data_IF_296870980975
#
_entry.id   IF_296870980975
#
_cell.length_a   1.000
_cell.length_b   1.000
_cell.length_c   1.000
_cell.angle_alpha   90.00
_cell.angle_beta   90.00
_cell.angle_gamma   90.00
#
_symmetry.space_group_name_H-M   'P 1'
#
loop_
_entity.id
_entity.type
_entity.pdbx_description
1 polymer ?
#
# COMPACT_ATOMS: atom_id res chain seq x y z
N UNK A 1 -3.17 5.91 -1.55
CA UNK A 1 -2.24 6.77 -0.56
C UNK A 1 -0.67 6.36 -0.79
N UNK A 2 -0.54 4.48 -1.04
CA UNK A 2 0.42 3.88 -1.21
C UNK A 2 1.59 4.14 -2.19
N UNK A 3 0.58 4.35 -3.51
CA UNK A 3 1.33 4.53 -4.41
C UNK A 3 1.90 5.55 -4.68
N UNK A 4 1.30 6.99 -4.05
CA UNK A 4 1.84 8.35 -4.06
C UNK A 4 3.32 8.19 -2.86
N UNK A 5 2.87 7.31 -1.90
CA UNK A 5 4.07 7.45 -0.85
C UNK A 5 5.42 7.05 -1.72
N UNK A 6 5.06 5.82 -2.62
CA UNK A 6 6.09 4.76 -3.19
C UNK A 6 6.50 6.07 -4.36
N UNK A 7 5.96 6.85 -5.44
CA UNK A 7 6.66 7.45 -5.92
C UNK A 7 7.32 8.64 -5.50
N UNK A 8 7.05 8.89 -4.17
CA UNK A 8 7.99 10.30 -3.33
C UNK A 8 8.71 9.24 -2.88
N UNK A 9 9.12 8.06 -2.83
CA UNK A 9 10.38 7.53 -2.07
C UNK A 9 11.00 7.69 -3.24
N UNK A 10 10.38 6.77 -4.16
CA UNK A 10 11.42 6.29 -5.82
C UNK A 10 12.17 8.34 -6.29
N UNK A 11 10.96 8.81 -6.26
CA UNK A 11 11.47 10.23 -6.97
C UNK A 11 12.74 10.65 -5.89
N UNK A 12 13.09 10.35 -4.15
CA UNK A 12 14.01 11.08 -3.44
C UNK A 12 15.05 9.93 -4.04
N UNK A 13 15.43 8.79 -4.12
CA UNK A 13 16.13 8.00 -4.52
C UNK A 13 16.70 8.05 -6.08
N UNK A 14 16.21 8.65 -7.20
CA UNK A 14 16.46 9.15 -7.90
C UNK A 14 16.94 10.45 -8.32
N UNK A 15 16.72 11.46 -7.53
CA UNK A 15 17.00 12.72 -6.75
C UNK A 15 18.29 12.41 -6.70
N UNK A 16 18.57 11.82 -5.48
CA UNK A 16 20.24 11.36 -4.64
C UNK A 16 20.71 10.70 -6.15
N UNK A 17 20.37 9.69 -6.60
CA UNK A 17 21.15 9.14 -7.62
C UNK A 17 22.03 9.88 -8.87
N UNK A 18 20.66 11.06 -9.17
CA UNK A 18 21.36 12.12 -10.22
C UNK A 18 22.33 13.01 -9.55
N UNK A 19 22.55 13.59 -8.56
CA UNK A 19 23.01 14.16 -7.77
C UNK A 19 24.36 13.44 -7.25
N UNK A 20 24.85 12.22 -7.24
CA UNK A 20 25.88 11.20 -7.57
C UNK A 20 26.40 11.28 -8.63
N UNK A 21 25.78 11.42 -9.60
CA UNK A 21 26.33 11.76 -10.88
C UNK A 21 27.04 12.54 -11.33
N UNK A 22 26.52 13.74 -10.87
CA UNK A 22 26.66 15.15 -11.13
C UNK A 22 27.66 14.82 -10.51
N UNK A 23 27.37 14.91 -9.50
CA UNK A 23 29.25 15.49 -8.26
C UNK A 23 30.13 14.20 -8.87
N UNK A 24 30.12 13.15 -9.31
CA UNK A 24 30.70 12.45 -10.09
C UNK A 24 31.69 12.90 -11.11
N UNK A 25 30.85 13.29 -11.82
CA UNK A 25 31.06 13.76 -13.69
C UNK A 25 31.97 14.86 -13.23
N UNK A 26 31.55 16.14 -12.02
CA UNK A 26 32.15 17.58 -11.76
C UNK A 26 33.10 17.00 -11.59
N UNK A 27 33.71 16.10 -11.15
CA UNK A 27 35.08 16.30 -10.23
C UNK A 27 36.02 14.96 -11.05
N UNK A 28 35.85 14.56 -12.18
CA UNK A 28 36.60 13.68 -13.31
C UNK A 28 35.90 14.42 -14.36
N UNK A 29 36.86 15.28 -14.74
CA UNK A 29 36.91 15.90 -16.21
C UNK A 29 37.98 15.82 -16.83
N UNK A 30 38.65 14.56 -16.59
CA UNK A 30 39.86 13.80 -17.16
C UNK A 30 39.24 12.81 -18.56
N UNK A 31 40.35 12.14 -19.15
CA UNK A 31 40.26 10.72 -20.35
C UNK A 31 38.77 9.82 -19.63
N UNK A 32 38.87 9.90 -18.35
CA UNK A 32 37.71 9.10 -17.59
C UNK A 32 36.66 9.40 -17.81
N UNK A 33 36.56 10.73 -18.54
CA UNK A 33 35.03 11.53 -18.47
C UNK A 33 33.76 10.60 -19.11
N UNK A 34 34.45 10.13 -19.86
CA UNK A 34 33.81 10.04 -21.23
C UNK A 34 32.83 8.13 -20.77
N UNK A 35 34.01 7.22 -20.42
CA UNK A 35 33.14 6.25 -20.16
C UNK A 35 32.54 6.15 -19.14
N UNK A 36 32.93 6.76 -17.72
CA UNK A 36 31.79 7.26 -16.38
C UNK A 36 30.58 7.67 -16.63
N UNK A 37 30.41 8.74 -17.82
CA UNK A 37 28.95 9.34 -18.45
C UNK A 37 28.14 8.06 -19.31
N UNK A 38 29.14 7.25 -20.00
CA UNK A 38 28.60 5.89 -20.43
C UNK A 38 27.78 5.23 -19.51
N UNK A 39 28.33 4.52 -18.54
CA UNK A 39 28.32 3.60 -17.43
C UNK A 39 26.82 4.47 -16.45
N UNK A 40 26.86 6.06 -16.84
CA UNK A 40 25.52 6.54 -15.87
C UNK A 40 24.61 6.19 -16.99
N UNK A 41 24.90 7.02 -17.90
CA UNK A 41 23.53 7.16 -18.91
C UNK A 41 23.25 5.60 -18.75
N UNK A 42 23.72 4.35 -19.22
CA UNK A 42 23.20 3.23 -19.34
C UNK A 42 22.40 2.90 -17.76
N UNK A 43 22.72 3.35 -16.77
CA UNK A 43 22.41 2.76 -15.44
C UNK A 43 20.79 3.70 -15.18
N UNK A 44 20.86 5.20 -15.60
CA UNK A 44 19.83 6.17 -15.50
C UNK A 44 18.52 5.21 -16.47
N UNK A 45 18.95 5.09 -17.96
CA UNK A 45 18.19 4.02 -18.93
C UNK A 45 17.61 3.32 -18.38
N UNK A 46 18.37 1.89 -17.79
CA UNK A 46 17.61 1.03 -17.04
C UNK A 46 17.37 1.73 -15.90
N UNK A 47 17.53 2.24 -14.81
CA UNK A 47 16.38 2.81 -14.01
C UNK A 47 15.32 3.27 -13.79
N UNK A 48 15.12 4.46 -14.99
CA UNK A 48 13.81 4.47 -15.75
C UNK A 48 13.09 3.87 -16.39
N UNK A 49 13.62 2.78 -16.89
CA UNK A 49 13.03 1.34 -17.50
C UNK A 49 12.09 0.58 -16.82
N UNK A 50 12.61 0.44 -15.55
CA UNK A 50 12.33 -0.21 -14.16
C UNK A 50 10.70 -0.33 -14.58
N UNK A 51 9.60 0.93 -13.84
CA UNK A 51 8.49 1.00 -13.89
C UNK A 51 7.72 0.05 -14.98
N UNK A 52 8.31 0.24 -16.17
CA UNK A 52 7.35 -0.55 -17.39
C UNK A 52 7.67 -1.63 -18.08
N UNK A 53 8.84 -2.49 -17.20
CA UNK A 53 9.06 -3.95 -17.55
C UNK A 53 8.50 -4.78 -16.30
N UNK A 54 8.86 -4.21 -15.31
CA UNK A 54 9.01 -5.20 -14.14
C UNK A 54 7.71 -5.84 -13.74
N UNK A 55 6.51 -5.44 -14.07
CA UNK A 55 5.07 -5.91 -14.22
C UNK A 55 4.94 -7.33 -14.38
N UNK A 56 5.79 -8.19 -15.20
CA UNK A 56 5.27 -8.91 -16.49
C UNK A 56 6.27 -10.26 -16.06
N UNK A 57 7.95 -10.35 -15.16
CA UNK A 57 8.08 -11.10 -15.02
C UNK A 57 9.42 -11.03 -14.28
N UNK A 58 9.31 -11.76 -12.92
CA UNK A 58 10.63 -11.87 -11.60
C UNK A 58 11.84 -11.94 -12.02
N UNK A 59 12.20 -12.90 -13.46
CA UNK A 59 13.56 -13.27 -14.10
C UNK A 59 14.41 -12.66 -14.84
N UNK A 60 13.47 -11.24 -15.35
CA UNK A 60 13.40 -10.40 -15.96
C UNK A 60 13.99 -9.05 -14.87
N UNK A 61 13.77 -8.52 -13.79
CA UNK A 61 14.17 -8.53 -12.79
C UNK A 61 15.34 -8.36 -12.18
N UNK A 62 15.80 -9.99 -11.69
CA UNK A 62 16.97 -10.40 -11.65
C UNK A 62 18.25 -9.93 -12.39
N UNK A 63 17.87 -10.29 -13.66
CA UNK A 63 18.57 -9.65 -14.57
C UNK A 63 18.98 -8.29 -14.42
N UNK A 64 18.14 -7.88 -14.71
CA UNK A 64 18.60 -5.90 -14.52
C UNK A 64 19.31 -5.98 -13.00
N UNK A 65 18.92 -6.03 -12.03
CA UNK A 65 19.54 -5.83 -10.65
C UNK A 65 20.76 -6.79 -10.88
N UNK A 66 21.30 -7.10 -10.97
CA UNK A 66 22.51 -7.78 -11.79
C UNK A 66 23.32 -7.09 -12.39
N UNK A 67 22.98 -6.61 -13.79
CA UNK A 67 23.22 -5.41 -14.51
C UNK A 67 23.47 -4.38 -14.24
N UNK A 68 22.68 -3.52 -13.11
CA UNK A 68 22.68 -2.28 -12.73
C UNK A 68 23.84 -2.65 -11.16
N UNK A 69 24.07 -3.72 -10.55
CA UNK A 69 25.18 -3.99 -9.72
C UNK A 69 26.27 -3.85 -10.16
N UNK A 70 26.43 -4.66 -11.35
CA UNK A 70 27.25 -4.61 -12.08
C UNK A 70 28.14 -3.32 -12.60
N UNK A 71 27.25 -2.69 -13.34
CA UNK A 71 27.66 -0.81 -13.72
C UNK A 71 27.90 -0.31 -12.37
N UNK A 72 27.78 -0.30 -11.10
CA UNK A 72 27.64 0.20 -9.52
C UNK A 72 29.56 -0.10 -9.57
N UNK A 73 29.42 -1.26 -9.68
CA UNK A 73 30.94 -2.28 -9.02
C UNK A 73 31.83 -1.83 -9.94
N UNK A 74 31.51 -1.55 -11.68
CA UNK A 74 32.55 -0.94 -12.09
C UNK A 74 33.07 0.38 -12.25
N UNK A 75 31.76 1.31 -11.82
CA UNK A 75 31.99 3.08 -11.59
C UNK A 75 33.18 2.78 -10.30
N UNK A 76 32.24 2.20 -9.14
CA UNK A 76 33.39 1.72 -7.71
C UNK A 76 34.76 1.72 -8.23
N UNK A 77 35.52 0.77 -9.28
CA UNK A 77 36.55 0.54 -9.21
C UNK A 77 37.34 1.48 -10.27
N UNK A 78 36.24 2.28 -11.19
CA UNK A 78 37.76 3.48 -12.08
C UNK A 78 37.04 4.14 -11.00
N UNK A 79 36.67 4.50 -9.89
CA UNK A 79 36.45 5.92 -9.09
C UNK A 79 36.93 5.42 -7.92
N UNK A 80 38.09 4.85 -7.46
CA UNK A 80 38.21 4.31 -5.89
C UNK A 80 38.44 5.31 -4.95
N UNK A 81 38.96 6.53 -5.57
CA UNK A 81 39.05 7.38 -4.14
C UNK A 81 38.34 8.34 -4.43
N UNK A 82 36.72 8.29 -4.23
CA UNK A 82 35.62 8.46 -3.95
C UNK A 82 34.64 7.81 -3.15
N UNK A 83 33.46 8.59 -2.85
CA UNK A 83 31.88 7.77 -2.27
C UNK A 83 30.83 7.99 -2.86
N UNK A 84 30.75 8.77 -3.75
CA UNK A 84 29.46 8.99 -4.61
C UNK A 84 29.08 8.03 -5.18
N UNK A 85 29.32 6.94 -5.35
CA UNK A 85 29.03 5.47 -6.13
C UNK A 85 28.08 4.81 -5.18
N UNK A 86 28.61 5.37 -3.62
CA UNK A 86 27.86 4.34 -2.52
C UNK A 86 26.54 4.56 -2.83
N UNK A 87 26.10 6.06 -3.11
CA UNK A 87 24.40 6.48 -3.28
C UNK A 87 23.46 5.66 -4.12
N UNK A 88 24.46 5.03 -5.22
CA UNK A 88 23.60 4.27 -6.36
C UNK A 88 22.86 3.40 -6.16
N UNK A 89 23.35 2.79 -4.69
CA UNK A 89 22.72 0.80 -4.28
C UNK A 89 21.54 1.54 -3.37
N UNK A 90 21.51 3.20 -3.32
CA UNK A 90 20.00 3.10 -2.42
C UNK A 90 18.39 2.87 -3.67
N UNK A 91 18.47 2.76 -5.01
CA UNK A 91 17.83 2.67 -5.76
C UNK A 91 17.54 1.14 -5.98
N UNK A 92 18.77 0.94 -5.62
CA UNK A 92 18.72 -0.66 -5.75
C UNK A 92 18.26 -1.40 -4.51
N UNK A 93 17.85 -0.66 -3.06
CA UNK A 93 17.77 -1.37 -1.99
C UNK A 93 16.42 -1.24 -2.23
N UNK A 94 15.29 0.04 -2.45
CA UNK A 94 14.39 -0.21 -2.71
C UNK A 94 13.33 -0.86 -4.21
N UNK A 95 14.35 -0.88 -5.23
CA UNK A 95 13.30 -1.84 -6.06
C UNK A 95 13.55 -3.62 -5.42
N UNK A 96 14.40 -3.87 -4.36
CA UNK A 96 14.75 -5.31 -4.18
C UNK A 96 13.30 -4.88 -2.96
N UNK A 97 13.39 -4.51 -2.22
CA UNK A 97 12.45 -4.46 -1.36
C UNK A 97 10.98 -4.25 -2.04
N UNK A 98 10.95 -4.04 -2.83
CA UNK A 98 9.41 -3.81 -3.81
C UNK A 98 9.28 -5.17 -4.14
N UNK A 99 10.13 -5.33 -4.98
CA UNK A 99 9.69 -6.82 -6.12
C UNK A 99 10.10 -7.63 -5.81
N UNK A 100 10.90 -8.22 -4.60
CA UNK A 100 11.20 -9.93 -3.49
C UNK A 100 10.21 -9.45 -2.19
N UNK A 101 10.11 -11.10 -2.24
CA UNK A 101 9.65 -11.22 -0.91
C UNK A 101 10.49 -10.20 0.35
N UNK A 102 10.25 -10.15 1.20
CA UNK A 102 11.08 -8.74 2.54
C UNK A 102 12.38 -9.77 2.51
N UNK A 103 11.90 -11.46 3.07
CA UNK A 103 13.02 -11.91 3.39
C UNK A 103 14.21 -12.01 2.69
N UNK A 104 13.84 -12.14 1.40
CA UNK A 104 15.40 -12.15 -0.04
C UNK A 104 15.56 -10.79 0.02
N UNK A 105 14.57 -9.80 0.43
CA UNK A 105 14.98 -8.18 0.26
C UNK A 105 16.05 -7.93 0.92
N UNK A 106 16.15 -8.31 1.85
CA UNK A 106 16.93 -8.03 3.14
C UNK A 106 18.54 -8.76 3.32
N UNK A 107 18.11 -9.72 2.27
CA UNK A 107 19.58 -10.59 2.38
C UNK A 107 20.81 -10.04 0.99
N UNK A 108 19.74 -9.53 0.26
CA UNK A 108 19.93 -8.80 -0.47
C UNK A 108 20.72 -7.78 -0.51
N UNK A 109 19.69 -6.94 0.46
CA UNK A 109 20.16 -5.42 0.86
C UNK A 109 21.36 -5.70 1.32
N UNK A 110 21.89 -6.82 2.54
CA UNK A 110 22.67 -7.61 3.40
C UNK A 110 24.18 -7.78 2.12
N UNK A 111 23.94 -8.23 1.10
CA UNK A 111 24.80 -8.14 0.33
C UNK A 111 25.36 -6.69 -0.53
N UNK A 112 24.52 -5.88 -0.95
CA UNK A 112 24.68 -4.82 -1.05
C UNK A 112 25.75 -3.83 -0.23
N UNK A 113 25.24 -4.28 1.26
CA UNK A 113 26.04 -3.53 2.33
C UNK A 113 27.60 -4.02 2.08
N UNK A 114 27.41 -5.37 2.41
CA UNK A 114 28.78 -6.06 2.23
C UNK A 114 29.70 -5.41 0.92
N UNK A 115 29.15 -5.71 -0.33
CA UNK A 115 30.08 -4.96 -1.66
C UNK A 115 29.83 -4.36 -1.15
N UNK A 116 29.31 -2.44 -1.24
CA UNK A 116 29.69 -1.34 -0.93
C UNK A 116 30.83 -1.19 0.00
N UNK A 117 30.88 -2.15 1.28
CA UNK A 117 31.91 -2.05 2.18
C UNK A 117 33.64 -2.42 1.90
N UNK A 118 33.24 -3.77 0.99
CA UNK A 118 34.45 -4.16 0.42
C UNK A 118 34.94 -3.20 -0.35
N UNK A 119 34.62 -2.27 -1.76
CA UNK A 119 34.98 -1.12 -2.44
C UNK A 119 35.11 -0.38 -1.52
N UNK A 120 34.73 0.40 -0.36
CA UNK A 120 35.00 1.43 -0.25
C UNK A 120 36.13 2.01 0.45
N UNK A 121 36.17 0.50 1.40
CA UNK A 121 37.68 0.17 2.06
C UNK A 121 38.41 0.13 1.64
N UNK A 122 38.74 -1.09 -0.21
CA UNK A 122 39.84 -0.81 -0.43
C UNK A 122 40.18 0.88 -1.33
N UNK A 123 39.23 1.17 -1.64
CA UNK A 123 39.50 2.78 -2.40
C UNK A 123 39.94 3.88 -0.92
N UNK A 124 39.29 3.72 -0.59
CA UNK A 124 39.57 5.30 0.55
C UNK A 124 40.32 4.75 1.98
N UNK A 125 40.91 3.53 2.08
CA UNK A 125 41.61 2.86 3.32
C UNK A 125 40.58 2.92 4.55
N UNK A 126 41.28 2.62 5.42
CA UNK A 126 40.00 2.61 6.62
C UNK A 126 39.71 3.74 7.65
N UNK A 127 40.56 4.97 7.47
CA UNK A 127 40.43 6.23 8.33
C UNK A 127 39.23 6.71 7.92
N UNK A 128 38.82 7.12 6.50
CA UNK A 128 38.03 7.88 5.77
C UNK A 128 36.49 6.58 5.56
N UNK A 129 37.24 5.27 5.09
CA UNK A 129 36.55 4.48 4.32
C UNK A 129 35.43 3.83 5.79
N UNK A 130 35.91 3.58 6.86
CA UNK A 130 35.56 3.13 8.26
C UNK A 130 34.14 3.73 8.69
N UNK A 131 34.30 5.07 8.02
CA UNK A 131 33.19 6.25 9.27
C UNK A 131 31.92 5.78 8.02
N UNK A 132 32.40 6.23 6.56
CA UNK A 132 31.23 6.04 5.75
C UNK A 132 30.35 4.81 5.10
N UNK A 133 30.98 3.50 5.60
CA UNK A 133 31.08 2.12 5.64
C UNK A 133 29.62 1.85 6.51
N UNK A 134 29.73 2.65 8.10
CA UNK A 134 29.05 2.68 9.25
C UNK A 134 27.95 3.39 8.59
N UNK A 135 28.05 5.01 8.17
CA UNK A 135 26.76 5.77 7.69
C UNK A 135 26.38 4.97 6.54
N UNK A 136 27.15 4.63 5.19
CA UNK A 136 25.98 4.24 4.11
C UNK A 136 25.17 2.61 4.77
N UNK A 137 25.34 2.01 5.33
CA UNK A 137 25.33 0.65 6.02
C UNK A 137 23.93 0.69 6.69
N UNK A 138 23.86 1.80 7.82
CA UNK A 138 22.70 2.70 8.66
C UNK A 138 21.87 3.17 7.56
N UNK A 139 21.98 4.07 6.54
CA UNK A 139 21.27 4.34 5.71
C UNK A 139 20.14 2.97 4.87
N UNK A 140 21.19 2.28 4.15
CA UNK A 140 20.59 0.96 3.26
C UNK A 140 19.77 0.32 4.62
N UNK A 141 20.02 0.11 5.70
CA UNK A 141 18.93 -0.60 6.45
C UNK A 141 18.09 0.37 6.94
N UNK A 142 17.82 1.44 7.20
CA UNK A 142 16.81 2.17 7.49
C UNK A 142 16.13 2.33 6.38
N UNK A 143 16.36 2.37 5.07
CA UNK A 143 15.67 2.84 3.51
C UNK A 143 15.32 1.02 3.47
N UNK A 144 15.82 0.03 3.54
CA UNK A 144 15.24 -1.44 3.51
C UNK A 144 14.24 -1.43 4.78
N UNK A 145 14.44 -1.26 5.86
CA UNK A 145 13.33 -1.07 6.88
C UNK A 145 11.87 -0.07 6.89
N UNK A 146 12.21 0.60 6.23
CA UNK A 146 10.91 1.70 6.40
C UNK A 146 10.16 1.60 4.77
N UNK A 147 10.76 0.63 3.95
CA UNK A 147 10.13 0.72 2.66
C UNK A 147 9.24 -1.48 3.05
N UNK A 148 9.94 -1.67 4.43
CA UNK A 148 9.12 -2.94 4.96
C UNK A 148 8.08 -2.56 5.38
N UNK A 149 8.03 -1.64 6.25
CA UNK A 149 7.17 -1.05 7.22
C UNK A 149 6.02 -0.15 6.22
N UNK A 150 5.90 0.51 5.41
CA UNK A 150 5.59 0.66 4.30
C UNK A 150 4.57 0.04 3.84
N UNK A 151 5.28 -1.42 2.98
CA UNK A 151 3.97 -1.99 2.72
C UNK A 151 3.48 -3.14 3.75
N UNK A 152 4.09 -3.22 4.76
CA UNK A 152 3.02 -3.93 5.72
C UNK A 152 2.17 -2.95 6.08
N UNK A 153 1.85 -1.61 6.39
CA UNK A 153 1.56 -0.64 6.68
C UNK A 153 0.15 -0.48 5.68
N UNK A 154 0.55 -0.64 4.08
CA UNK A 154 -0.28 -0.78 3.30
C UNK A 154 -1.42 -2.11 3.31
N UNK A 155 -0.74 -3.00 3.43
CA UNK A 155 -1.24 -4.63 3.56
C UNK A 155 -2.63 -4.56 5.05
N UNK A 156 -2.25 -4.30 6.07
CA UNK A 156 -2.81 -4.05 7.09
C UNK A 156 -4.12 -3.46 6.85
N UNK A 157 -3.73 -2.15 6.47
CA UNK A 157 -4.93 -0.93 5.45
C UNK A 157 -5.58 -1.65 5.00
N UNK A 158 -5.64 -2.18 3.57
CA UNK A 158 -6.36 -2.54 2.93
C UNK A 158 -7.17 -4.37 3.57
N UNK A 159 -6.55 -5.04 4.05
CA UNK A 159 -7.64 -5.84 5.06
C UNK A 159 -8.44 -5.13 6.11
N UNK A 160 -7.95 -4.27 6.83
CA UNK A 160 -8.78 -3.32 7.73
C UNK A 160 -9.90 -2.32 6.57
N UNK A 161 -9.45 -2.44 5.65
CA UNK A 161 -10.64 -1.64 5.06
C UNK A 161 -11.73 -2.43 4.20
N UNK A 162 -11.22 -3.80 4.10
CA UNK A 162 -12.29 -4.71 3.33
C UNK A 162 -13.36 -5.42 4.40
N UNK A 163 -12.52 -5.55 5.42
CA UNK A 163 -13.25 -5.98 6.61
C UNK A 163 -14.29 -4.73 7.35
N UNK A 164 -13.90 -3.60 7.00
CA UNK A 164 -14.96 -2.17 7.55
C UNK A 164 -16.32 -2.14 6.29
N UNK A 165 -15.78 -2.40 5.16
CA UNK A 165 -17.11 -2.65 3.82
C UNK A 165 -17.41 -4.31 4.18
N UNK A 166 -16.99 -5.20 4.52
CA UNK A 166 -18.21 -6.15 4.80
C UNK A 166 -19.06 -5.98 6.17
N UNK A 167 -18.56 -5.53 7.13
CA UNK A 167 -19.43 -5.35 8.42
C UNK A 167 -20.38 -4.13 8.15
N UNK A 168 -20.07 -3.02 7.05
CA UNK A 168 -20.77 -2.29 6.59
C UNK A 168 -22.26 -2.81 5.90
N UNK A 169 -21.95 -3.82 4.93
CA UNK A 169 -23.10 -4.74 4.46
C UNK A 169 -23.76 -5.44 5.43
N UNK A 170 -23.45 -6.15 6.17
CA UNK A 170 -23.59 -7.24 7.06
C UNK A 170 -24.48 -6.18 7.97
N UNK A 171 -24.29 -5.09 8.20
CA UNK A 171 -25.35 -4.14 9.24
C UNK A 171 -26.29 -3.53 8.52
N UNK A 172 -25.90 -3.14 6.78
CA UNK A 172 -27.57 -2.84 5.82
C UNK A 172 -28.32 -3.52 5.96
N UNK A 173 -27.72 -5.03 5.78
CA UNK A 173 -28.82 -6.55 5.77
C UNK A 173 -29.79 -6.53 6.64
N UNK A 174 -28.80 -6.54 8.02
CA UNK A 174 -29.53 -6.14 9.07
C UNK A 174 -30.47 -5.44 9.31
N UNK A 175 -30.06 -4.33 8.87
CA UNK A 175 -31.25 -3.10 8.68
C UNK A 175 -32.41 -3.83 7.72
N UNK A 176 -32.73 -4.08 6.47
CA UNK A 176 -33.36 -4.17 5.75
C UNK A 176 -33.82 -5.55 6.48
N UNK A 177 -33.64 -6.54 7.24
CA UNK A 177 -34.48 -7.54 7.35
C UNK A 177 -34.93 -6.99 8.66
N UNK A 178 -34.44 -6.03 9.54
CA UNK A 178 -34.87 -5.49 10.57
C UNK A 178 -36.56 -4.83 10.20
N UNK A 179 -36.09 -3.75 9.07
CA UNK A 179 -37.46 -3.34 8.52
C UNK A 179 -38.77 -3.79 7.90
N UNK A 180 -38.03 -4.69 7.28
CA UNK A 180 -39.29 -6.26 6.58
C UNK A 180 -40.31 -6.46 8.14
N UNK A 181 -39.12 -6.78 9.37
CA UNK A 181 -40.10 -7.32 10.04
C UNK A 181 -41.12 -6.81 10.56
N UNK A 182 -40.31 -5.11 10.93
CA UNK A 182 -41.39 -4.34 11.44
C UNK A 182 -42.43 -3.91 10.51
N UNK A 183 -42.15 -3.62 9.63
CA UNK A 183 -43.71 -3.44 8.32
C UNK A 183 -44.15 -4.51 8.65
N UNK A 184 -44.42 -5.97 8.20
CA UNK A 184 -44.88 -6.94 9.00
C UNK A 184 -45.81 -6.95 10.13
N UNK A 185 -44.96 -6.67 11.15
CA UNK A 185 -45.35 -6.97 12.17
C UNK A 185 -46.34 -5.54 12.45
N UNK A 186 -46.40 -4.31 12.11
CA UNK A 186 -47.78 -3.47 12.13
C UNK A 186 -48.25 -3.62 11.02
N UNK A 187 -48.38 -4.54 9.71
CA UNK A 187 -49.55 -5.23 9.08
C UNK A 187 -50.26 -6.14 9.84
N UNK A 188 -49.75 -6.94 10.50
CA UNK A 188 -50.59 -7.98 11.19
C UNK A 188 -50.77 -6.94 12.96
N UNK A 189 -51.05 -6.12 13.29
CA UNK A 189 -51.30 -5.27 14.01
C UNK A 189 -52.58 -4.50 13.76
N UNK A 190 -52.15 -3.95 12.67
CA UNK A 190 -53.86 -3.45 11.62
C UNK A 190 -54.71 -4.18 11.89
N UNK A 191 -54.24 -5.41 11.00
CA UNK A 191 -55.17 -6.42 10.84
C UNK A 191 -56.28 -7.19 12.26
N UNK A 192 -55.62 -7.15 12.96
CA UNK A 192 -55.77 -7.76 14.20
C UNK A 192 -56.79 -6.33 15.08
N UNK A 193 -56.20 -5.45 14.76
CA UNK A 193 -57.22 -4.34 15.44
C UNK A 193 -58.51 -3.88 14.58
N UNK A 194 -58.66 -3.72 13.34
CA UNK A 194 -59.77 -4.09 12.28
C UNK A 194 -60.57 -5.32 12.88
N UNK A 195 -60.01 -6.30 13.01
CA UNK A 195 -61.03 -7.56 13.88
C UNK A 195 -61.37 -7.41 14.76
N UNK A 196 -60.78 -6.59 16.01
CA UNK A 196 -61.19 -6.39 17.19
C UNK A 196 -62.52 -5.38 16.78
N UNK A 197 -61.95 -4.20 16.39
CA UNK A 197 -63.46 -2.86 15.88
C UNK A 197 -64.56 -3.55 15.26
N UNK A 198 -64.16 -4.41 14.32
CA UNK A 198 -65.64 -5.19 13.88
C UNK A 198 -66.73 -5.57 14.49
N UNK A 199 -65.76 -6.66 15.64
CA UNK A 199 -66.21 -7.23 16.62
C UNK A 199 -67.12 -6.14 17.59
N UNK A 200 -66.57 -5.60 18.24
CA UNK A 200 -67.24 -4.58 18.83
C UNK A 200 -68.73 -3.73 18.37
N UNK A 201 -67.82 -3.02 16.90
CA UNK A 201 -69.14 -2.54 15.97
C UNK A 201 -70.30 -3.80 16.15
N UNK A 202 -70.05 -4.92 15.69
CA UNK A 202 -71.37 -6.06 15.49
C UNK A 202 -71.79 -5.88 17.16
N UNK A 203 -71.27 -6.50 18.01
CA UNK A 203 -71.76 -6.02 19.24
C UNK A 203 -72.64 -4.79 19.55
N UNK A 204 -72.30 -3.60 19.47
CA UNK A 204 -73.05 -2.26 19.96
C UNK A 204 -74.09 -2.26 18.78
N UNK A 205 -73.95 -2.33 17.81
CA UNK A 205 -75.35 -2.69 16.37
C UNK A 205 -76.35 -3.58 17.13
N UNK A 206 -75.72 -4.84 16.80
CA UNK A 206 -76.80 -6.10 18.03
C UNK A 206 -77.38 -5.27 19.11
N UNK A 207 -76.97 -4.45 20.24
CA UNK A 207 -77.24 -4.01 21.27
C UNK A 207 -78.75 -3.17 21.38
N UNK A 208 -78.19 -2.26 20.18
CA UNK A 208 -78.97 -1.06 19.85
C UNK A 208 -80.28 -1.74 19.16
N UNK A 209 -79.76 -2.31 17.92
CA UNK A 209 -81.28 -3.30 16.93
C UNK A 209 -81.98 -4.23 18.72
N UNK A 210 -81.49 -4.69 19.43
CA UNK A 210 -82.08 -5.16 20.41
C UNK A 210 -82.64 -4.13 21.77
N UNK A 211 -82.44 -2.86 21.74
CA UNK A 211 -83.53 -2.36 22.45
C UNK A 211 -83.73 -1.28 21.33
N UNK A 212 -84.03 -0.96 20.46
CA UNK A 212 -84.50 -0.54 19.06
C UNK A 212 -86.00 -1.06 19.11
N UNK A 213 -86.00 -2.68 18.99
CA UNK A 213 -87.23 -3.80 19.12
C UNK A 213 -87.83 -3.57 20.71
N UNK A 214 -87.14 -3.50 21.60
CA UNK A 214 -87.91 -3.62 23.03
C UNK A 214 -89.17 -2.26 23.03
N UNK A 215 -88.31 -0.98 22.66
CA UNK A 215 -89.01 0.10 22.34
C UNK A 215 -90.71 0.16 21.35
N UNK A 216 -90.18 -0.74 20.22
CA UNK A 216 -90.98 -0.76 19.45
C UNK A 216 -91.89 -1.74 20.03
N UNK A 217 -91.75 -2.63 20.42
CA UNK A 217 -92.60 -3.54 21.36
C UNK A 217 -93.94 -2.95 22.56
N UNK A 218 -93.11 -1.60 23.18
CA UNK A 218 -93.61 -0.45 24.17
C UNK A 218 -94.76 -0.06 23.64
N UNK A 219 -94.46 0.27 22.36
CA UNK A 219 -95.37 1.73 21.68
C UNK A 219 -96.97 1.06 21.49
N UNK A 220 -97.85 1.83 21.85
CA UNK A 220 -99.38 1.02 21.75
C UNK A 220 -99.82 1.66 20.11
N UNK A 221 -100.91 0.31 19.82
CA UNK A 221 -100.95 0.72 18.37
C UNK A 221 -102.21 1.32 18.53
#
# INVERSE_FOLDING_TARGET
>A
MARRTLLVTYIATYILAVGSIIRTLIRFRDDRFWSITLLFGGYLVLLFSEPFFIRRNRRLTTIYLFVQTAIICTVAFITPNVDFWAALFCPLVVQVMHNFPQRTGFLITGIFTVLMSIFMLLGLGLEVGLPLVLVYAVIYSLLAAFIAIILEAVAARRESQMRQAELQQEVEQRLQVEEVLRLSEMELAVIEERSRLARELHDAVTQTLFSANLIADVLPR
#
